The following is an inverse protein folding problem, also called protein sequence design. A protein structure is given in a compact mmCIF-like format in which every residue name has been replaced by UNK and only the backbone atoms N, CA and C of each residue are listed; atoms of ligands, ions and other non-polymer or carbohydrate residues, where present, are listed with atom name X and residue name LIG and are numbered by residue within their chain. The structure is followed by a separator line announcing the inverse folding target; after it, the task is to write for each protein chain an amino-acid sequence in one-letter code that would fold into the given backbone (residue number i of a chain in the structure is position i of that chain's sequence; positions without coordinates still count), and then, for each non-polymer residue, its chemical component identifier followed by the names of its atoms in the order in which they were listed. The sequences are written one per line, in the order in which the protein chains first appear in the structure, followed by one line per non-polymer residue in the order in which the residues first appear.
data_IF_245814487631
#
_entry.id   IF_245814487631
#
_cell.length_a   1.000
_cell.length_b   1.000
_cell.length_c   1.000
_cell.angle_alpha   90.00
_cell.angle_beta   90.00
_cell.angle_gamma   90.00
#
_symmetry.space_group_name_H-M   'P 1'
#
loop_
_entity.id
_entity.type
_entity.pdbx_description
1 polymer ?
#
# COMPACT_ATOMS: atom_id res chain seq x y z
N UNK A 1 10.78 -6.37 2.12
CA UNK A 1 10.10 -6.04 2.92
C UNK A 1 8.36 -6.11 2.89
N UNK A 2 7.23 -5.76 3.75
CA UNK A 2 5.95 -5.81 3.34
C UNK A 2 5.96 -4.42 4.26
N UNK A 3 4.75 -3.56 2.84
CA UNK A 3 4.53 -2.08 3.20
C UNK A 3 3.12 -2.33 3.21
N UNK A 4 2.37 -1.86 4.39
CA UNK A 4 0.67 -1.19 4.64
C UNK A 4 0.81 -0.11 4.27
N UNK A 5 -0.07 0.77 3.30
CA UNK A 5 -0.10 1.50 3.51
C UNK A 5 -1.78 2.20 3.93
N UNK A 6 -2.53 2.85 4.79
CA UNK A 6 -3.61 2.89 5.01
C UNK A 6 -3.83 4.42 4.61
N UNK A 7 -5.21 4.89 4.07
CA UNK A 7 -5.25 6.17 3.46
C UNK A 7 -4.26 6.26 1.88
N UNK A 8 -4.55 4.78 1.22
CA UNK A 8 -3.21 4.84 0.42
C UNK A 8 -4.29 5.33 -1.64
N UNK A 9 -5.36 5.61 -1.37
CA UNK A 9 -6.17 6.88 -2.27
C UNK A 9 -5.96 8.36 -1.90
N UNK A 10 -5.77 8.54 -0.55
CA UNK A 10 -5.30 9.91 0.04
C UNK A 10 -4.44 10.53 -0.83
N UNK A 11 -4.42 11.97 -0.67
CA UNK A 11 -3.22 12.70 -1.57
C UNK A 11 -2.18 12.30 -0.86
N UNK A 12 -2.03 12.37 0.28
CA UNK A 12 -0.56 11.85 0.93
C UNK A 12 -0.16 10.18 0.55
N UNK A 13 -1.21 9.16 0.89
CA UNK A 13 -1.38 8.00 -0.04
C UNK A 13 -0.16 7.98 -1.14
N UNK A 14 -1.11 8.21 -1.94
CA UNK A 14 -0.64 7.93 -3.53
C UNK A 14 0.75 8.66 -3.98
N UNK A 15 1.16 9.83 -3.42
CA UNK A 15 2.48 10.56 -3.08
C UNK A 15 3.66 9.94 -2.67
N UNK A 16 3.52 9.30 -1.43
CA UNK A 16 4.29 7.93 -0.89
C UNK A 16 4.52 6.52 -1.73
N UNK A 17 3.05 6.37 -2.24
CA UNK A 17 2.99 4.90 -3.02
C UNK A 17 4.11 5.10 -4.37
N UNK A 18 3.99 6.44 -4.72
CA UNK A 18 4.65 7.02 -6.12
C UNK A 18 6.29 6.74 -5.97
N UNK A 19 6.34 7.28 -4.41
CA UNK A 19 7.94 7.87 -3.83
C UNK A 19 8.38 6.22 -3.53
N UNK A 20 7.72 5.43 -2.89
CA UNK A 20 8.05 4.19 -2.83
C UNK A 20 8.43 3.01 -4.21
N UNK A 21 7.70 3.29 -5.39
CA UNK A 21 7.95 2.63 -6.45
C UNK A 21 9.08 3.42 -7.44
N UNK A 22 9.20 4.18 -7.08
CA UNK A 22 10.59 5.07 -7.61
C UNK A 22 11.98 4.76 -6.31
N UNK A 23 11.90 4.48 -5.51
CA UNK A 23 13.31 4.34 -4.93
C UNK A 23 13.09 2.72 -4.57
N UNK A 24 12.24 1.67 -4.51
CA UNK A 24 11.86 0.35 -4.35
C UNK A 24 12.68 -0.36 -3.66
N UNK A 25 12.92 0.59 -2.33
CA UNK A 25 13.81 0.04 -0.90
C UNK A 25 13.59 1.24 -0.06
N UNK A 26 13.30 0.97 1.14
CA UNK A 26 13.24 1.93 2.67
C UNK A 26 14.18 1.38 3.43
N UNK A 27 14.45 2.45 4.67
CA UNK A 27 15.56 2.10 5.25
C UNK A 27 16.74 1.17 4.48
N UNK A 28 17.35 1.20 3.63
CA UNK A 28 18.15 0.04 2.88
C UNK A 28 17.71 -1.29 2.44
N UNK A 29 16.55 -1.56 2.90
CA UNK A 29 15.67 -3.17 2.85
C UNK A 29 14.69 -2.66 1.54
N UNK A 30 14.64 -3.93 0.51
CA UNK A 30 13.87 -4.18 -0.73
C UNK A 30 12.44 -4.25 -0.58
N UNK A 31 11.83 -3.55 -1.27
CA UNK A 31 10.53 -3.72 -0.80
C UNK A 31 10.32 -4.72 -1.79
N UNK A 32 9.40 -5.63 -1.27
CA UNK A 32 9.17 -6.99 -1.78
C UNK A 32 7.35 -7.21 -1.86
N UNK A 33 6.57 -5.90 -1.06
CA UNK A 33 5.19 -6.10 -1.50
C UNK A 33 4.46 -4.87 -0.57
N UNK A 34 3.40 -4.39 -1.31
CA UNK A 34 2.66 -3.37 -1.05
C UNK A 34 1.46 -3.23 -0.50
N UNK A 35 0.36 -3.53 0.38
CA UNK A 35 -0.62 -3.28 0.90
C UNK A 35 -1.44 -2.07 1.06
N UNK A 36 -2.43 -2.10 0.00
CA UNK A 36 -2.89 -0.76 -0.27
C UNK A 36 -4.46 -0.23 0.17
N UNK A 37 -4.88 -0.02 1.55
CA UNK A 37 -5.51 0.25 1.93
C UNK A 37 -6.62 1.50 1.63
N UNK A 38 -7.71 1.41 1.63
CA UNK A 38 -8.44 3.27 1.68
C UNK A 38 -10.00 2.34 1.68
N UNK A 39 -10.95 3.73 1.86
CA UNK A 39 -12.18 3.81 1.67
C UNK A 39 -12.83 3.59 0.21
N UNK A 40 -11.58 4.31 -0.42
CA UNK A 40 -12.09 4.53 -2.55
C UNK A 40 -10.43 3.97 -2.63
N UNK A 41 -11.04 2.97 -3.91
CA UNK A 41 -10.25 1.92 -4.42
C UNK A 41 -8.81 3.27 -4.84
N UNK A 42 -7.48 2.45 -4.02
CA UNK A 42 -6.47 2.74 -4.31
C UNK A 42 -5.53 2.36 -5.89
N UNK A 43 -4.85 3.65 -6.51
CA UNK A 43 -4.28 2.93 -7.67
C UNK A 43 -2.53 2.56 -7.51
N UNK A 44 -2.54 1.22 -7.58
CA UNK A 44 -1.65 0.16 -7.60
C UNK A 44 -0.65 0.95 -8.41
N UNK A 45 0.89 0.83 -8.19
CA UNK A 45 1.97 0.99 -9.08
C UNK A 45 2.24 -0.19 -9.86
N UNK A 46 3.13 0.29 -11.15
CA UNK A 46 3.72 -0.79 -11.87
C UNK A 46 5.28 -1.28 -10.99
N UNK A 47 5.25 -1.85 -10.58
CA UNK A 47 6.38 -1.97 -10.03
C UNK A 47 7.01 -3.97 -10.14
N UNK A 48 8.10 -4.32 -10.45
CA UNK A 48 8.26 -5.92 -11.19
C UNK A 48 9.13 -6.43 -9.87
N UNK A 49 8.63 -7.25 -9.48
CA UNK A 49 8.90 -8.20 -9.00
C UNK A 49 8.44 -8.28 -6.97
N UNK A 50 7.58 -7.12 -6.74
CA UNK A 50 6.79 -6.41 -5.89
C UNK A 50 5.41 -7.28 -6.25
N UNK A 51 5.15 -8.03 -5.02
CA UNK A 51 3.57 -8.18 -4.52
C UNK A 51 2.46 -6.88 -4.34
N UNK A 52 1.77 -6.36 -4.83
CA UNK A 52 0.91 -5.65 -4.40
C UNK A 52 -0.75 -6.04 -4.40
N UNK A 53 -1.11 -5.92 -3.51
CA UNK A 53 -2.21 -6.03 -2.61
C UNK A 53 -3.31 -4.84 -2.61
N UNK A 54 -4.82 -4.70 -3.33
CA UNK A 54 -5.49 -3.36 -3.06
C UNK A 54 -6.34 -3.80 -1.96
N UNK A 55 -6.81 -2.79 -0.90
CA UNK A 55 -7.82 -3.24 -0.04
C UNK A 55 -8.74 -2.46 -0.13
N UNK A 56 -9.76 -2.31 -0.78
CA UNK A 56 -10.97 -1.23 -0.44
C UNK A 56 -11.95 -1.44 0.57
N UNK A 57 -12.07 -0.65 1.64
CA UNK A 57 -13.24 -1.00 3.19
C UNK A 57 -12.96 0.12 3.84
N UNK A 58 -13.65 0.50 4.77
CA UNK A 58 -13.79 1.06 5.93
C UNK A 58 -12.70 0.37 7.01
N UNK A 59 -11.82 1.17 7.51
CA UNK A 59 -10.81 0.38 8.26
C UNK A 59 -11.25 0.47 9.87
N UNK A 60 -12.56 1.13 10.14
CA UNK A 60 -12.95 0.79 11.15
C UNK A 60 -14.27 -0.25 11.75
N UNK A 61 -14.64 -0.96 10.36
CA UNK A 61 -15.15 -2.14 10.39
C UNK A 61 -14.73 -3.33 11.43
N UNK A 62 -15.66 -3.54 11.93
CA UNK A 62 -15.18 -4.80 12.53
C UNK A 62 -14.31 -6.02 11.93
N UNK A 63 -13.04 -6.25 12.06
CA UNK A 63 -12.68 -7.44 11.19
C UNK A 63 -11.64 -7.00 10.24
N UNK A 64 -12.23 -5.32 9.82
CA UNK A 64 -11.31 -4.85 8.61
C UNK A 64 -9.59 -5.27 8.42
N UNK A 65 -9.17 -4.84 9.49
CA UNK A 65 -7.60 -5.15 9.63
C UNK A 65 -7.46 -6.48 9.65
N UNK A 66 -8.11 -7.46 9.63
CA UNK A 66 -7.69 -9.16 9.98
C UNK A 66 -7.08 -9.70 8.79
N UNK A 67 -7.78 -8.92 7.54
CA UNK A 67 -6.92 -9.24 6.33
C UNK A 67 -6.06 -8.21 5.46
N UNK A 68 -5.39 -7.39 6.82
CA UNK A 68 -4.48 -6.44 6.30
C UNK A 68 -3.13 -6.96 6.34
N UNK A 69 -2.13 -7.10 6.13
CA UNK A 69 -0.59 -7.65 6.28
C UNK A 69 -0.38 -9.10 6.40
#
# INVERSE_FOLDING_TARGET
MRILITGAAGMVGRKLIARLAKDGTLGGRKIGALDLHDIVPPQAPVLDGVSISVHTGDLAAPGATANLV
#
